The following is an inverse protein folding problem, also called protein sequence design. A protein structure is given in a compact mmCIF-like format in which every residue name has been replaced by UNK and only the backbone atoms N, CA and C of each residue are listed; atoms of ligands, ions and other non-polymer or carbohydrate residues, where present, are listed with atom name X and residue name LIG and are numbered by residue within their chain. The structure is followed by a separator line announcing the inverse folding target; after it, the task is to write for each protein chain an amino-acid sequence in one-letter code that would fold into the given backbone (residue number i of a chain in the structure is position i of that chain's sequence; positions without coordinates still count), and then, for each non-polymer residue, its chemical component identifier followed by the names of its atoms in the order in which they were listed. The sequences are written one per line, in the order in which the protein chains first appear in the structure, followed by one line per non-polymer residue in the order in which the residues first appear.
data_IF_634255600639
#
_entry.id   IF_634255600639
#
_cell.length_a   1.000
_cell.length_b   1.000
_cell.length_c   1.000
_cell.angle_alpha   90.00
_cell.angle_beta   90.00
_cell.angle_gamma   90.00
#
_symmetry.space_group_name_H-M   'P 1'
#
loop_
_entity.id
_entity.type
_entity.pdbx_description
1 polymer ?
#
# COMPACT_ATOMS: atom_id res chain seq x y z
N UNK A 1 -5.72 11.35 17.60
CA UNK A 1 -4.73 11.13 18.42
C UNK A 1 -5.11 10.58 19.85
N UNK A 2 -4.47 9.45 19.29
CA UNK A 2 -4.96 8.31 21.13
C UNK A 2 -2.94 8.18 21.53
N UNK A 3 -3.09 9.75 22.46
CA UNK A 3 -2.04 9.78 23.57
C UNK A 3 -1.79 7.91 23.97
N UNK A 4 -0.89 7.59 24.26
CA UNK A 4 -0.83 6.52 25.25
C UNK A 4 -0.35 6.92 26.64
N UNK A 5 -1.46 7.11 27.44
CA UNK A 5 -1.45 7.04 28.40
C UNK A 5 -1.35 5.74 29.25
N UNK A 6 -0.40 5.51 30.04
CA UNK A 6 0.16 4.68 30.95
C UNK A 6 -0.69 3.70 31.34
N UNK A 7 -0.64 2.43 31.40
CA UNK A 7 -2.16 1.89 31.46
C UNK A 7 -1.95 1.59 33.50
N UNK A 8 -3.56 2.59 33.47
CA UNK A 8 -4.03 2.25 34.45
C UNK A 8 -4.98 1.41 35.21
N UNK A 9 -3.86 0.19 35.75
CA UNK A 9 -4.97 -1.24 36.42
C UNK A 9 -6.08 -1.22 36.77
N UNK A 10 -6.89 -0.26 36.69
CA UNK A 10 -8.08 -0.26 38.05
C UNK A 10 -9.11 0.72 37.44
N UNK A 11 -10.06 -0.21 36.38
CA UNK A 11 -11.41 0.77 36.11
C UNK A 11 -12.13 -0.37 36.06
N UNK A 12 -13.35 0.07 36.01
CA UNK A 12 -15.03 -0.64 35.52
C UNK A 12 -14.57 -1.14 34.10
N UNK A 13 -15.27 -2.17 33.81
CA UNK A 13 -15.45 -2.82 32.30
C UNK A 13 -15.73 -1.72 31.74
N UNK A 14 -16.12 -1.33 30.45
CA UNK A 14 -17.33 -0.14 29.97
C UNK A 14 -17.46 -1.11 28.77
N UNK A 15 -18.91 -1.18 28.48
CA UNK A 15 -19.27 -2.11 27.28
C UNK A 15 -20.67 -1.11 26.63
N UNK A 16 -19.81 -1.12 25.13
CA UNK A 16 -20.88 -0.16 24.45
C UNK A 16 -21.34 -0.95 22.85
N UNK A 17 -22.48 -0.55 22.70
CA UNK A 17 -23.07 -1.02 21.42
C UNK A 17 -23.37 0.18 20.59
N UNK A 18 -23.45 -0.19 19.15
CA UNK A 18 -23.95 1.78 18.20
C UNK A 18 -24.05 0.78 17.14
N UNK A 19 -25.55 0.94 16.43
CA UNK A 19 -25.68 0.86 15.19
C UNK A 19 -26.64 2.23 14.85
N UNK A 20 -25.64 2.82 13.42
CA UNK A 20 -25.70 3.77 12.96
C UNK A 20 -26.25 3.67 11.10
N UNK A 21 -27.38 4.27 11.31
CA UNK A 21 -27.99 3.73 9.59
C UNK A 21 -27.01 4.30 8.29
N UNK A 22 -26.35 5.08 8.38
CA UNK A 22 -25.31 5.92 7.57
C UNK A 22 -24.58 6.90 8.75
N UNK A 23 -22.81 7.13 8.25
CA UNK A 23 -22.11 7.65 8.68
C UNK A 23 -21.56 8.01 7.66
N UNK A 24 -21.05 9.44 7.71
CA UNK A 24 -20.24 10.16 6.22
C UNK A 24 -19.02 10.41 6.86
N UNK A 25 -17.96 10.22 6.05
CA UNK A 25 -16.43 9.98 5.92
C UNK A 25 -16.17 11.44 4.76
N UNK A 26 -15.03 11.35 4.63
CA UNK A 26 -14.26 11.98 3.70
C UNK A 26 -14.10 11.39 2.27
N UNK A 27 -14.01 12.49 1.62
CA UNK A 27 -13.83 12.26 -0.21
C UNK A 27 -15.54 12.05 -0.74
N UNK A 28 -16.76 12.66 -0.40
CA UNK A 28 -18.12 12.50 0.44
C UNK A 28 -18.55 10.66 -0.09
N UNK A 29 -17.81 10.22 0.44
CA UNK A 29 -17.90 8.45 0.95
C UNK A 29 -18.73 8.19 1.92
N UNK A 30 -20.15 7.32 2.32
CA UNK A 30 -20.46 7.12 3.26
C UNK A 30 -20.42 5.88 3.85
N UNK A 31 -20.96 5.25 5.12
CA UNK A 31 -20.94 3.47 5.49
C UNK A 31 -22.65 3.77 5.75
N UNK A 32 -22.92 2.48 5.37
CA UNK A 32 -24.45 2.48 5.79
C UNK A 32 -24.56 1.08 6.98
N UNK A 33 -25.36 1.11 7.73
CA UNK A 33 -25.60 -0.11 8.50
C UNK A 33 -24.49 -0.43 9.25
N UNK A 34 -23.87 0.64 9.81
CA UNK A 34 -22.80 0.56 10.90
C UNK A 34 -23.11 0.21 12.13
N UNK A 35 -22.22 -1.24 12.35
CA UNK A 35 -22.49 -1.93 13.90
C UNK A 35 -21.51 -1.90 14.45
N UNK A 36 -21.18 -1.13 15.89
CA UNK A 36 -19.97 -1.34 16.04
C UNK A 36 -20.56 -1.75 18.21
N UNK A 37 -19.05 -2.55 18.37
CA UNK A 37 -19.01 -2.91 19.76
C UNK A 37 -18.43 -2.70 20.57
N UNK A 38 -17.78 -2.36 21.75
CA UNK A 38 -16.42 -2.08 22.47
C UNK A 38 -16.76 -2.50 23.58
N UNK A 39 -15.51 -2.75 24.02
CA UNK A 39 -14.82 -3.47 25.50
C UNK A 39 -13.81 -3.11 25.66
N UNK A 40 -13.97 -2.81 26.47
CA UNK A 40 -12.85 -1.91 27.21
C UNK A 40 -12.26 -1.57 28.96
N UNK A 41 -10.99 -1.29 29.89
CA UNK A 41 -11.12 -1.60 31.01
C UNK A 41 -10.16 -0.16 31.13
N UNK A 42 -10.63 0.84 32.10
CA UNK A 42 -9.62 1.51 32.52
C UNK A 42 -9.47 2.87 30.76
N UNK A 43 -8.09 2.84 30.24
CA UNK A 43 -7.36 3.22 29.02
C UNK A 43 -7.17 1.71 28.13
N UNK A 44 -7.45 0.40 28.58
CA UNK A 44 -7.13 -0.42 27.81
C UNK A 44 -8.30 -0.86 26.86
N UNK A 45 -8.41 -0.82 25.33
CA UNK A 45 -9.45 -1.78 24.82
C UNK A 45 -9.27 -3.45 24.48
N UNK A 46 -10.00 -4.01 24.93
CA UNK A 46 -9.99 -5.41 25.24
C UNK A 46 -10.65 -5.62 24.33
N UNK A 47 -11.73 -5.60 23.32
CA UNK A 47 -12.13 -5.81 22.16
C UNK A 47 -13.32 -4.22 21.32
N UNK A 48 -12.75 -4.15 19.97
CA UNK A 48 -13.42 -3.52 19.37
C UNK A 48 -13.79 -3.97 18.00
N UNK A 49 -15.12 -4.39 17.57
CA UNK A 49 -15.76 -4.89 16.32
C UNK A 49 -16.47 -3.80 16.02
N UNK A 50 -16.22 -3.77 14.79
CA UNK A 50 -17.14 -3.19 13.47
C UNK A 50 -17.32 -3.79 11.94
N UNK A 51 -18.55 -3.75 11.98
CA UNK A 51 -19.20 -3.97 10.18
C UNK A 51 -19.92 -3.04 9.71
N UNK A 52 -19.72 -2.74 8.61
CA UNK A 52 -20.32 -1.50 7.45
C UNK A 52 -20.66 -2.14 6.31
N UNK A 53 -21.49 -1.11 5.34
CA UNK A 53 -21.27 -1.67 4.31
C UNK A 53 -20.89 -0.05 3.14
N UNK A 54 -20.29 -0.09 2.28
CA UNK A 54 -19.78 1.26 1.67
C UNK A 54 -20.99 1.09 0.51
N UNK A 55 -21.02 2.68 -0.06
CA UNK A 55 -22.50 3.01 -0.83
C UNK A 55 -22.06 2.09 -2.04
N UNK A 56 -21.27 1.75 -2.39
CA UNK A 56 -20.87 0.82 -3.37
C UNK A 56 -21.53 -1.07 -3.06
N UNK A 57 -21.91 -1.16 -2.11
CA UNK A 57 -22.28 -1.81 -1.43
C UNK A 57 -21.47 -3.41 -0.74
N UNK A 58 -20.02 -2.77 -0.88
CA UNK A 58 -19.00 -3.15 -0.04
C UNK A 58 -18.51 -3.66 0.95
N UNK A 59 -18.51 -4.71 1.40
CA UNK A 59 -18.71 -5.08 2.96
C UNK A 59 -17.41 -4.65 3.44
N UNK A 60 -17.54 -4.14 4.61
CA UNK A 60 -16.11 -3.47 5.83
C UNK A 60 -16.32 -4.49 6.91
N UNK A 61 -15.34 -4.76 7.57
CA UNK A 61 -15.54 -4.99 8.73
C UNK A 61 -13.71 -4.88 9.69
N UNK A 62 -13.94 -4.47 10.73
CA UNK A 62 -12.94 -4.41 11.90
C UNK A 62 -13.03 -5.15 12.77
N UNK A 63 -11.72 -5.86 13.52
CA UNK A 63 -11.92 -7.10 14.70
C UNK A 63 -10.60 -5.95 15.19
N UNK A 64 -10.62 -6.18 16.58
CA UNK A 64 -9.42 -5.50 17.32
C UNK A 64 -9.76 -5.95 18.88
N UNK A 65 -8.92 -7.57 18.97
CA UNK A 65 -9.29 -8.04 20.48
C UNK A 65 -8.01 -7.75 21.21
N UNK A 66 -7.81 -7.37 22.36
CA UNK A 66 -6.61 -7.78 22.96
C UNK A 66 -6.66 -9.21 23.87
N UNK A 67 -6.06 -10.35 23.32
CA UNK A 67 -5.78 -11.48 23.87
C UNK A 67 -3.91 -11.66 24.37
N UNK A 68 -4.87 -11.93 26.17
CA UNK A 68 -3.23 -11.88 27.31
C UNK A 68 -2.58 -11.02 27.10
N UNK A 69 -3.08 -9.51 26.91
CA UNK A 69 -2.24 -8.53 26.80
C UNK A 69 -1.60 -8.41 25.08
N UNK A 70 -1.86 -8.64 24.36
CA UNK A 70 -1.41 -8.67 23.32
C UNK A 70 -2.58 -8.29 22.33
N UNK A 71 -2.45 -7.28 21.44
CA UNK A 71 -3.77 -6.66 20.26
C UNK A 71 -3.19 -7.53 19.10
N UNK A 72 -4.35 -8.55 18.49
CA UNK A 72 -4.63 -8.52 17.28
C UNK A 72 -5.37 -7.61 16.42
N UNK A 73 -5.31 -7.25 15.16
CA UNK A 73 -6.37 -6.49 14.20
C UNK A 73 -6.54 -7.26 13.00
N UNK A 74 -7.43 -7.53 12.60
CA UNK A 74 -7.86 -7.80 11.81
C UNK A 74 -9.18 -6.60 10.88
N UNK A 75 -9.14 -6.29 9.55
CA UNK A 75 -9.72 -5.25 8.85
C UNK A 75 -9.55 -5.86 7.72
N UNK A 76 -10.81 -6.14 6.95
CA UNK A 76 -11.35 -6.68 5.93
C UNK A 76 -11.82 -5.58 5.35
N UNK A 77 -12.05 -5.40 3.60
CA UNK A 77 -13.12 -5.16 3.16
C UNK A 77 -12.64 -5.60 2.08
N UNK A 78 -14.27 -5.44 0.96
CA UNK A 78 -14.55 -6.19 -0.57
C UNK A 78 -14.31 -4.44 -1.66
N UNK A 79 -14.26 -3.39 -1.10
CA UNK A 79 -14.18 -1.96 -1.47
C UNK A 79 -13.59 -1.50 -1.16
N UNK A 80 -11.64 -1.74 -1.00
CA UNK A 80 -10.99 -0.94 -0.22
C UNK A 80 -10.63 0.65 -0.79
N UNK A 81 -11.14 0.91 -2.24
CA UNK A 81 -10.86 2.04 -2.54
C UNK A 81 -11.87 3.17 -2.36
N UNK A 82 -13.00 2.60 -1.77
CA UNK A 82 -14.33 3.32 -1.04
C UNK A 82 -13.69 3.44 0.56
N UNK A 83 -13.47 2.33 1.12
CA UNK A 83 -12.78 2.74 2.43
C UNK A 83 -11.50 3.57 3.09
N UNK A 84 -10.65 3.50 1.64
CA UNK A 84 -9.41 4.40 1.84
C UNK A 84 -10.07 5.90 1.53
N UNK A 85 -10.83 6.04 0.83
CA UNK A 85 -11.25 7.70 0.70
C UNK A 85 -12.53 8.15 1.88
N UNK A 86 -12.79 7.35 2.34
CA UNK A 86 -13.69 7.59 3.66
C UNK A 86 -13.25 7.67 4.56
N UNK A 87 -11.81 7.20 5.03
CA UNK A 87 -10.71 7.55 5.67
C UNK A 87 -9.80 8.55 5.66
N UNK A 88 -9.65 9.22 4.56
CA UNK A 88 -8.91 10.51 3.77
C UNK A 88 -7.45 9.70 3.52
N UNK A 89 -7.03 8.53 3.69
CA UNK A 89 -6.33 7.53 3.81
C UNK A 89 -5.26 8.00 1.72
N UNK A 90 -6.36 7.78 1.12
CA UNK A 90 -5.60 7.55 -0.26
C UNK A 90 -7.15 7.74 -1.14
N UNK A 91 -6.90 8.70 -2.26
CA UNK A 91 -8.03 9.15 -2.51
C UNK A 91 -7.57 8.46 -4.26
N UNK A 92 -6.98 8.01 -4.86
CA UNK A 92 -6.53 7.50 -6.15
C UNK A 92 -7.01 6.26 -6.34
N UNK A 93 -7.17 5.19 -5.33
CA UNK A 93 -8.05 3.60 -5.57
C UNK A 93 -9.60 3.59 -5.84
N UNK A 94 -9.59 2.68 -7.05
CA UNK A 94 -11.06 2.35 -6.79
C UNK A 94 -11.13 0.65 -7.42
N UNK A 95 -12.08 0.34 -5.78
CA UNK A 95 -12.72 -0.81 -6.07
C UNK A 95 -11.39 -1.71 -5.12
N UNK A 96 -11.86 -3.38 -5.34
CA UNK A 96 -10.32 -4.00 -4.93
C UNK A 96 -11.10 -4.13 -3.33
N UNK A 97 -10.61 -5.88 -3.20
CA UNK A 97 -10.51 -5.82 -1.95
C UNK A 97 -9.07 -5.52 -1.06
N UNK A 98 -9.05 -5.39 0.21
CA UNK A 98 -8.31 -4.84 1.22
C UNK A 98 -8.10 -6.04 2.36
N UNK A 99 -7.36 -7.21 2.91
CA UNK A 99 -7.02 -7.77 4.06
C UNK A 99 -6.24 -7.23 4.37
N UNK A 100 -5.80 -6.61 6.15
CA UNK A 100 -4.71 -6.54 6.88
C UNK A 100 -5.15 -6.97 8.39
N UNK A 101 -3.79 -7.94 8.27
CA UNK A 101 -3.88 -8.83 9.67
C UNK A 101 -2.88 -8.59 10.47
N UNK A 102 -2.95 -7.83 11.48
CA UNK A 102 -1.53 -7.49 12.54
C UNK A 102 -1.53 -7.75 13.99
N UNK A 103 -0.38 -8.26 14.87
CA UNK A 103 -0.30 -8.58 15.79
C UNK A 103 0.36 -8.08 16.60
N UNK A 104 0.25 -8.00 17.55
CA UNK A 104 1.01 -6.53 18.62
C UNK A 104 2.49 -7.87 19.31
N UNK A 105 3.63 -6.76 18.84
CA UNK A 105 4.98 -8.27 19.65
C UNK A 105 5.18 -7.27 21.19
N UNK A 106 6.33 -7.79 21.38
CA UNK A 106 6.56 -7.62 22.84
C UNK A 106 6.96 -5.77 23.14
N UNK A 107 7.13 -5.19 22.23
CA UNK A 107 7.54 -4.30 21.70
C UNK A 107 6.66 -2.99 21.64
N UNK A 108 5.11 -3.64 21.74
CA UNK A 108 4.30 -2.87 21.66
C UNK A 108 3.58 -2.47 19.98
N UNK A 109 4.46 -3.02 19.23
CA UNK A 109 4.31 -2.77 17.66
C UNK A 109 4.16 -3.73 17.16
N UNK A 110 2.72 -3.65 16.39
CA UNK A 110 1.75 -4.34 15.36
C UNK A 110 2.32 -4.30 14.21
N UNK A 111 2.69 -5.91 13.98
CA UNK A 111 3.35 -6.49 12.83
C UNK A 111 2.17 -6.98 12.56
N UNK A 112 2.54 -7.20 11.21
CA UNK A 112 1.81 -8.22 10.00
C UNK A 112 1.60 -8.26 8.61
N UNK A 113 0.64 -8.07 7.67
CA UNK A 113 0.58 -8.17 6.00
C UNK A 113 -0.75 -7.01 5.91
N UNK A 114 -0.21 -6.46 4.80
CA UNK A 114 -1.54 -6.14 4.13
C UNK A 114 -1.75 -7.33 2.16
N UNK A 115 -2.88 -7.75 2.21
CA UNK A 115 -3.40 -8.10 0.92
C UNK A 115 -4.10 -7.27 0.20
N UNK A 116 -3.98 -6.56 -1.15
CA UNK A 116 -5.21 -5.84 -1.70
C UNK A 116 -4.88 -6.54 -3.14
N UNK A 117 -6.55 -6.69 -3.58
CA UNK A 117 -6.45 -7.49 -4.41
C UNK A 117 -7.60 -6.86 -5.73
N UNK A 118 -7.35 -6.95 -6.81
CA UNK A 118 -8.24 -6.39 -8.09
C UNK A 118 -8.83 -5.00 -8.08
N UNK A 119 -7.89 -4.10 -7.81
CA UNK A 119 -7.95 -2.98 -7.56
C UNK A 119 -7.56 -2.26 -8.41
N UNK A 120 -7.85 -0.75 -9.01
CA UNK A 120 -7.40 0.30 -9.73
C UNK A 120 -7.01 1.62 -9.05
N UNK A 121 -5.90 1.78 -9.31
CA UNK A 121 -5.38 3.06 -9.50
C UNK A 121 -5.46 4.65 -10.41
N UNK A 122 -6.05 5.75 -10.26
CA UNK A 122 -6.64 6.41 -11.38
C UNK A 122 -5.93 7.42 -10.69
N UNK A 123 -5.22 7.90 -11.84
CA UNK A 123 -4.39 9.68 -12.44
C UNK A 123 -3.93 9.93 -10.95
N UNK A 124 -2.58 9.17 -10.42
CA UNK A 124 -1.77 8.83 -9.52
C UNK A 124 -0.66 9.94 -10.70
N UNK A 125 0.00 11.40 -10.40
CA UNK A 125 1.08 11.79 -10.78
C UNK A 125 2.32 11.21 -10.41
N UNK A 126 2.03 10.50 -9.31
CA UNK A 126 3.83 9.46 -9.30
C UNK A 126 4.00 8.65 -10.07
N UNK A 127 2.85 8.22 -9.83
CA UNK A 127 2.97 6.22 -11.13
C UNK A 127 3.10 7.43 -12.60
N UNK A 128 2.17 8.61 -13.20
CA UNK A 128 2.80 9.25 -14.35
C UNK A 128 3.93 9.69 -14.45
N UNK A 129 4.91 10.33 -13.38
CA UNK A 129 6.20 10.78 -13.51
C UNK A 129 7.26 9.36 -13.43
N UNK A 130 6.62 8.68 -12.80
CA UNK A 130 8.02 7.38 -12.57
C UNK A 130 7.88 6.49 -14.03
N UNK A 131 6.40 6.30 -14.87
CA UNK A 131 6.67 5.38 -15.86
C UNK A 131 7.06 6.48 -17.32
N UNK A 132 7.00 7.75 -16.87
CA UNK A 132 7.18 8.89 -18.29
C UNK A 132 8.48 9.34 -17.81
N UNK A 133 9.49 8.79 -16.90
CA UNK A 133 10.79 8.93 -16.95
C UNK A 133 11.97 8.89 -18.06
N UNK A 134 12.60 9.38 -18.43
CA UNK A 134 13.31 9.21 -19.59
C UNK A 134 14.45 8.25 -19.36
N UNK A 135 13.95 7.28 -19.85
CA UNK A 135 15.43 5.79 -20.02
C UNK A 135 16.41 5.74 -20.91
N UNK A 136 16.00 7.09 -21.97
CA UNK A 136 17.43 7.01 -22.90
C UNK A 136 17.98 8.12 -22.99
N UNK A 137 19.27 8.03 -23.76
CA UNK A 137 19.51 10.04 -24.11
C UNK A 137 18.68 10.10 -25.05
N UNK A 138 18.07 9.88 -25.96
CA UNK A 138 16.93 10.45 -26.72
C UNK A 138 15.49 10.75 -26.10
N UNK A 139 15.33 10.93 -24.77
CA UNK A 139 14.50 11.24 -24.15
C UNK A 139 13.29 10.14 -24.51
N UNK A 140 13.14 8.78 -24.85
CA UNK A 140 12.33 8.22 -24.80
C UNK A 140 12.17 7.62 -23.07
N UNK A 141 10.76 7.42 -22.82
CA UNK A 141 10.04 7.12 -21.71
C UNK A 141 9.80 5.59 -21.74
N UNK A 142 9.71 4.68 -20.59
CA UNK A 142 8.80 3.52 -20.54
C UNK A 142 7.43 3.84 -21.38
N UNK A 143 6.35 4.73 -20.54
CA UNK A 143 5.53 5.00 -21.05
C UNK A 143 5.15 5.25 -22.53
N UNK A 144 5.88 5.58 -23.23
CA UNK A 144 5.88 5.81 -24.56
C UNK A 144 6.19 4.96 -25.48
N UNK A 145 7.34 4.31 -25.34
CA UNK A 145 7.48 2.62 -25.77
C UNK A 145 6.38 1.87 -25.31
N UNK A 146 5.93 1.57 -23.85
CA UNK A 146 5.37 0.81 -24.27
C UNK A 146 3.59 0.95 -24.26
N UNK A 147 3.38 2.36 -24.58
CA UNK A 147 2.15 2.99 -24.81
C UNK A 147 1.36 2.41 -23.47
N UNK A 148 1.45 2.63 -22.11
CA UNK A 148 1.12 2.55 -21.30
C UNK A 148 0.23 3.67 -20.87
N UNK A 149 -1.05 2.92 -20.89
CA UNK A 149 -1.80 4.29 -20.20
C UNK A 149 -1.85 4.40 -18.66
N UNK A 150 -1.13 5.83 -18.00
CA UNK A 150 -1.40 5.67 -16.72
C UNK A 150 -1.97 6.46 -15.77
N UNK A 151 -3.75 6.99 -16.84
CA UNK A 151 -4.68 7.50 -16.22
C UNK A 151 -5.45 6.44 -15.29
N UNK A 152 -5.09 5.20 -15.73
CA UNK A 152 -5.87 4.33 -14.44
C UNK A 152 -5.49 3.03 -15.36
N UNK A 153 -4.98 2.48 -13.67
CA UNK A 153 -4.19 1.57 -14.18
C UNK A 153 -4.84 0.33 -12.93
N UNK A 154 -4.89 -0.75 -13.65
CA UNK A 154 -5.32 -1.93 -12.97
C UNK A 154 -4.15 -3.04 -12.65
N UNK A 155 -4.40 -2.97 -11.11
CA UNK A 155 -3.95 -3.89 -10.31
C UNK A 155 -4.25 -5.24 -9.65
N UNK A 156 -3.87 -6.42 -10.12
CA UNK A 156 -4.29 -7.71 -9.71
C UNK A 156 -4.08 -8.05 -7.93
N UNK A 157 -2.53 -7.80 -7.90
CA UNK A 157 -2.49 -7.74 -6.03
C UNK A 157 -1.78 -6.74 -5.66
N UNK A 158 -1.37 -6.41 -4.39
CA UNK A 158 -0.91 -5.57 -3.93
C UNK A 158 -0.34 -6.57 -2.41
N UNK A 159 1.07 -6.21 -2.17
CA UNK A 159 1.28 -6.96 -0.63
C UNK A 159 2.16 -6.05 0.04
N UNK A 160 2.02 -5.97 1.37
CA UNK A 160 3.86 -5.52 2.26
C UNK A 160 3.38 -6.04 3.66
N UNK A 161 4.48 -6.19 3.71
CA UNK A 161 4.91 -6.44 5.37
C UNK A 161 4.26 -5.02 6.21
N UNK A 162 3.74 -5.05 7.18
CA UNK A 162 3.63 -3.59 8.08
C UNK A 162 3.90 -3.71 9.31
N UNK A 163 4.72 -2.44 9.28
CA UNK A 163 4.97 -2.38 11.10
C UNK A 163 4.65 -1.05 11.63
N UNK A 164 3.22 -1.23 12.22
CA UNK A 164 2.59 0.01 12.69
C UNK A 164 2.86 0.41 14.58
N UNK A 165 4.00 1.11 14.73
CA UNK A 165 4.09 1.79 16.50
C UNK A 165 3.64 3.02 16.10
N UNK A 166 4.07 3.97 17.44
CA UNK A 166 3.63 4.99 18.17
C UNK A 166 4.47 6.06 17.18
N UNK A 167 3.45 6.92 16.13
CA UNK A 167 3.64 7.76 15.51
C UNK A 167 4.96 7.48 14.47
N UNK A 168 4.73 5.91 13.59
CA UNK A 168 5.40 5.66 12.53
C UNK A 168 4.50 4.76 11.52
N UNK A 169 4.54 4.21 10.84
CA UNK A 169 3.94 3.22 10.03
C UNK A 169 5.55 2.93 8.72
N UNK A 170 5.63 1.58 8.69
CA UNK A 170 6.56 1.11 8.04
C UNK A 170 5.97 0.12 7.23
N UNK A 171 6.23 -0.08 5.29
CA UNK A 171 6.18 -0.85 5.05
C UNK A 171 7.27 -2.00 4.30
N UNK A 172 7.20 -2.96 4.50
CA UNK A 172 8.52 -3.93 4.19
C UNK A 172 8.14 -4.70 3.15
N UNK A 173 8.93 -5.55 2.01
CA UNK A 173 8.61 -6.52 1.06
C UNK A 173 7.25 -6.09 0.18
N UNK A 174 6.96 -4.59 -0.32
CA UNK A 174 5.97 -4.30 -0.90
C UNK A 174 5.98 -4.34 -2.45
N UNK A 175 4.87 -4.87 -2.99
CA UNK A 175 5.14 -5.36 -4.28
C UNK A 175 3.75 -5.11 -4.71
N UNK A 176 3.40 -4.42 -5.86
CA UNK A 176 2.13 -4.16 -6.93
C UNK A 176 2.84 -4.45 -7.99
N UNK A 177 1.15 -5.37 -8.30
CA UNK A 177 1.21 -6.13 -9.96
C UNK A 177 0.01 -5.93 -10.46
N UNK A 178 0.53 -5.19 -11.82
CA UNK A 178 -0.26 -5.70 -13.24
C UNK A 178 0.26 -6.30 -14.61
N UNK A 179 -0.58 -6.16 -15.38
CA UNK A 179 -0.26 -6.79 -16.73
C UNK A 179 0.52 -6.01 -17.00
N UNK A 180 0.93 -4.88 -16.89
CA UNK A 180 1.72 -3.94 -17.56
C UNK A 180 2.59 -3.74 -17.02
N UNK A 181 2.86 -3.94 -15.45
CA UNK A 181 4.14 -3.43 -14.63
C UNK A 181 4.26 -4.06 -13.48
N UNK A 182 5.49 -4.15 -12.74
CA UNK A 182 5.33 -4.45 -11.20
C UNK A 182 6.22 -3.30 -10.74
N UNK A 183 5.88 -3.30 -9.49
CA UNK A 183 6.68 -2.46 -8.25
C UNK A 183 6.40 -3.07 -6.97
N UNK A 184 8.04 -3.21 -6.51
CA UNK A 184 8.57 -3.31 -5.34
C UNK A 184 8.78 -2.23 -4.88
N UNK A 185 8.48 -2.19 -3.16
CA UNK A 185 8.76 -0.80 -2.27
C UNK A 185 9.43 -1.43 -1.13
N UNK A 186 9.92 -0.52 -0.14
CA UNK A 186 10.28 -0.80 1.19
C UNK A 186 10.28 0.58 1.64
N UNK A 187 9.85 0.49 3.24
CA UNK A 187 10.44 2.17 3.80
C UNK A 187 8.88 2.28 4.81
N UNK A 188 9.87 3.77 5.30
CA UNK A 188 9.08 4.50 6.37
C UNK A 188 8.07 5.14 5.41
N UNK A 189 6.78 5.05 5.40
CA UNK A 189 5.35 5.80 4.94
C UNK A 189 5.26 7.12 5.48
N UNK A 190 5.69 7.24 6.46
CA UNK A 190 5.41 8.21 7.81
C UNK A 190 6.27 7.28 9.38
N UNK A 191 6.83 8.99 9.59
CA UNK A 191 7.43 8.88 11.26
C UNK A 191 6.36 9.91 12.33
N UNK A 192 7.40 10.14 12.94
CA UNK A 192 6.88 11.19 14.40
C UNK A 192 6.49 12.61 13.88
N UNK A 193 7.36 12.65 12.55
CA UNK A 193 7.26 14.20 12.26
C UNK A 193 6.71 14.02 11.26
N UNK A 194 5.86 13.28 10.39
CA UNK A 194 4.90 13.32 9.12
C UNK A 194 5.42 13.19 7.84
N UNK A 195 7.22 12.44 7.77
CA UNK A 195 7.78 12.70 7.14
C UNK A 195 8.35 10.98 6.24
N UNK A 196 7.90 11.21 5.04
CA UNK A 196 8.10 9.31 4.27
C UNK A 196 9.62 9.33 3.82
N UNK A 197 10.13 8.21 3.74
CA UNK A 197 11.57 7.70 3.42
C UNK A 197 11.27 6.45 2.69
N UNK A 198 10.82 6.25 1.22
CA UNK A 198 10.54 4.66 0.57
C UNK A 198 11.63 4.83 -0.66
N UNK A 199 11.77 3.92 -0.87
CA UNK A 199 12.63 3.51 -1.87
C UNK A 199 11.48 2.23 -2.72
N UNK A 200 11.96 2.51 -3.97
CA UNK A 200 11.18 1.30 -4.69
C UNK A 200 12.12 0.70 -5.95
N UNK A 201 11.46 -0.24 -6.55
CA UNK A 201 11.71 0.05 -8.05
C UNK A 201 10.47 -0.13 -9.26
N UNK A 202 10.23 0.36 -10.51
CA UNK A 202 9.32 -0.24 -11.61
C UNK A 202 10.28 -1.19 -12.16
N UNK A 203 9.23 -1.90 -12.42
CA UNK A 203 9.88 -3.21 -13.47
C UNK A 203 8.42 -3.20 -14.74
N UNK A 204 8.41 -2.70 -16.12
CA UNK A 204 7.91 -3.34 -17.19
C UNK A 204 7.89 -4.35 -17.03
N UNK A 205 6.35 -4.61 -17.58
CA UNK A 205 6.48 -6.17 -18.01
C UNK A 205 7.09 -6.86 -19.06
N UNK A 206 7.37 -7.86 -18.96
CA UNK A 206 8.44 -8.48 -19.74
C UNK A 206 8.61 -8.36 -21.35
N UNK A 207 7.00 -8.58 -21.95
CA UNK A 207 7.08 -7.66 -23.49
C UNK A 207 7.88 -6.79 -23.42
N UNK A 208 7.35 -5.64 -22.72
CA UNK A 208 8.02 -4.13 -22.57
C UNK A 208 9.60 -3.89 -22.66
N UNK A 209 9.95 -4.88 -21.60
CA UNK A 209 11.37 -5.32 -21.48
C UNK A 209 12.46 -5.88 -22.63
N UNK A 210 11.61 -6.24 -23.35
CA UNK A 210 11.81 -7.09 -24.74
C UNK A 210 12.72 -5.80 -25.53
N UNK A 211 11.76 -4.73 -25.65
CA UNK A 211 11.85 -4.13 -26.22
C UNK A 211 13.32 -2.75 -26.13
N UNK A 212 13.00 -2.71 -25.01
CA UNK A 212 14.35 -2.06 -24.33
C UNK A 212 15.81 -2.37 -24.87
N UNK A 213 16.05 -4.21 -24.75
CA UNK A 213 17.23 -4.55 -25.24
C UNK A 213 17.34 -4.41 -26.82
N UNK A 214 16.67 -4.00 -27.36
CA UNK A 214 16.92 -3.74 -29.03
C UNK A 214 16.88 -2.14 -29.17
N UNK A 215 17.32 -1.28 -28.11
CA UNK A 215 17.96 -0.18 -28.03
C UNK A 215 19.51 -0.26 -28.23
N UNK A 216 20.14 0.21 -28.93
CA UNK A 216 21.51 0.30 -29.14
C UNK A 216 22.56 0.67 -27.94
N UNK A 217 22.38 1.54 -26.98
CA UNK A 217 23.19 1.73 -25.94
C UNK A 217 22.54 0.83 -24.91
N UNK A 218 21.41 0.04 -24.87
CA UNK A 218 20.91 -0.28 -23.60
C UNK A 218 21.05 -1.92 -23.72
N UNK A 219 21.35 -2.15 -25.25
CA UNK A 219 21.56 -3.80 -25.23
C UNK A 219 22.86 -4.05 -25.51
N UNK A 220 23.98 -3.18 -25.47
CA UNK A 220 25.49 -3.02 -25.15
C UNK A 220 26.06 -2.98 -23.79
N UNK A 221 24.93 -2.79 -22.45
CA UNK A 221 24.98 -2.31 -21.35
C UNK A 221 24.84 -3.49 -20.69
N UNK A 222 23.60 -4.41 -21.35
CA UNK A 222 22.72 -5.79 -21.08
C UNK A 222 23.75 -6.97 -21.23
N UNK A 223 24.31 -6.88 -22.18
CA UNK A 223 25.48 -7.76 -22.97
C UNK A 223 24.45 -9.04 -23.69
N UNK A 224 25.20 -9.56 -24.91
CA UNK A 224 24.37 -10.63 -25.66
C UNK A 224 24.28 -11.66 -25.17
N UNK A 225 24.05 -12.35 -24.08
CA UNK A 225 24.08 -13.41 -23.17
C UNK A 225 22.44 -13.38 -23.40
N UNK A 226 21.97 -14.80 -23.15
CA UNK A 226 20.60 -15.38 -22.45
C UNK A 226 20.10 -15.00 -21.62
N UNK A 227 21.01 -14.32 -20.45
CA UNK A 227 20.38 -13.86 -18.93
C UNK A 227 20.66 -12.15 -19.15
N UNK A 228 19.71 -11.89 -20.43
CA UNK A 228 19.48 -10.27 -20.52
C UNK A 228 19.29 -9.64 -19.23
N UNK A 229 19.88 -8.85 -18.83
CA UNK A 229 19.64 -8.33 -17.12
C UNK A 229 18.33 -7.19 -17.86
N UNK A 230 16.91 -7.34 -16.85
CA UNK A 230 16.23 -6.72 -17.15
C UNK A 230 16.45 -5.03 -16.16
N UNK A 231 15.28 -3.96 -16.90
CA UNK A 231 15.77 -2.89 -16.81
C UNK A 231 14.43 -2.75 -15.74
N UNK A 232 14.96 -2.16 -14.95
CA UNK A 232 14.34 -1.89 -14.04
C UNK A 232 14.40 -0.03 -13.77
N UNK A 233 13.88 1.12 -13.52
CA UNK A 233 13.42 2.04 -12.51
C UNK A 233 13.54 2.44 -11.07
N UNK A 234 14.78 2.26 -10.37
CA UNK A 234 14.66 2.63 -9.06
C UNK A 234 14.15 4.11 -8.84
N UNK A 235 13.19 4.30 -7.80
CA UNK A 235 12.77 5.51 -7.10
C UNK A 235 12.93 5.71 -5.73
N UNK A 236 13.18 6.86 -5.48
CA UNK A 236 12.77 7.24 -3.67
C UNK A 236 11.50 8.32 -3.51
N UNK A 237 10.91 7.89 -2.73
CA UNK A 237 9.92 9.02 -1.93
C UNK A 237 10.75 9.44 -1.00
N UNK A 238 10.28 10.77 -0.28
CA UNK A 238 10.92 11.54 0.26
C UNK A 238 10.27 12.60 0.93
N UNK A 239 10.60 13.56 2.28
CA UNK A 239 9.52 14.49 2.35
C UNK A 239 8.35 14.72 3.53
N UNK A 240 7.95 15.26 2.89
CA UNK A 240 6.68 15.02 3.96
C UNK A 240 5.80 14.37 3.30
N UNK A 241 5.03 13.07 3.97
CA UNK A 241 4.24 12.22 3.81
C UNK A 241 3.01 12.31 2.82
N UNK A 242 2.44 13.88 3.08
CA UNK A 242 1.07 14.09 2.35
C UNK A 242 1.44 14.95 1.30
N UNK A 243 2.67 15.13 0.69
CA UNK A 243 3.35 16.01 -0.43
C UNK A 243 4.43 15.18 -0.58
N UNK A 244 5.12 13.26 -0.72
CA UNK A 244 6.44 13.53 -0.79
C UNK A 244 6.91 13.72 -2.36
N UNK A 245 8.14 14.41 -2.08
CA UNK A 245 8.93 14.51 -3.28
C UNK A 245 9.75 13.06 -3.93
N UNK A 246 9.34 12.62 -5.25
CA UNK A 246 9.56 11.77 -6.20
C UNK A 246 11.00 12.15 -6.95
N UNK A 247 11.96 11.20 -6.82
CA UNK A 247 12.94 11.24 -7.51
C UNK A 247 13.42 9.58 -7.79
N UNK A 248 13.74 9.54 -9.72
CA UNK A 248 13.51 8.44 -10.29
C UNK A 248 15.09 8.58 -10.56
N UNK A 249 15.83 7.49 -10.70
CA UNK A 249 17.04 6.95 -10.96
C UNK A 249 16.76 6.06 -12.70
N UNK A 250 16.50 6.65 -13.60
CA UNK A 250 15.95 6.29 -15.15
C UNK A 250 16.91 4.95 -15.65
N UNK A 251 18.00 4.69 -15.28
CA UNK A 251 18.54 3.37 -15.58
C UNK A 251 19.14 2.62 -14.25
N UNK A 252 18.60 1.26 -13.62
CA UNK A 252 19.29 0.17 -13.03
C UNK A 252 19.29 -0.95 -13.66
N UNK A 253 20.26 -1.43 -13.77
CA UNK A 253 20.59 -3.23 -13.27
C UNK A 253 19.75 -3.94 -12.38
N UNK A 254 18.75 -4.47 -12.33
CA UNK A 254 18.11 -4.79 -11.14
C UNK A 254 18.32 -6.39 -11.42
N UNK A 255 18.69 -7.42 -10.29
CA UNK A 255 18.99 -8.62 -9.97
C UNK A 255 17.68 -9.63 -10.23
N UNK A 256 18.03 -10.59 -10.89
CA UNK A 256 17.28 -11.64 -11.19
C UNK A 256 15.94 -11.95 -10.57
N UNK A 257 16.72 -12.03 -8.99
CA UNK A 257 15.67 -12.27 -7.99
C UNK A 257 14.36 -11.64 -7.34
N UNK A 258 14.76 -10.05 -8.06
CA UNK A 258 13.44 -9.24 -7.81
C UNK A 258 12.37 -9.59 -8.73
N UNK A 259 13.03 -10.07 -9.75
CA UNK A 259 11.43 -10.34 -11.13
C UNK A 259 10.97 -12.07 -10.30
N UNK A 260 11.57 -12.83 -10.15
CA UNK A 260 10.77 -13.48 -9.29
C UNK A 260 9.85 -13.56 -8.64
N UNK A 261 10.55 -12.50 -7.65
CA UNK A 261 8.78 -12.28 -6.63
C UNK A 261 7.94 -11.50 -7.08
N UNK A 262 7.89 -10.20 -8.05
CA UNK A 262 7.23 -9.65 -8.25
C UNK A 262 6.32 -10.26 -9.74
N UNK A 263 7.01 -10.99 -10.34
CA UNK A 263 5.95 -11.61 -11.42
C UNK A 263 6.11 -13.53 -11.55
N UNK A 264 6.46 -14.22 -10.62
CA UNK A 264 6.30 -15.59 -10.37
C UNK A 264 5.17 -15.95 -9.36
N UNK A 265 4.38 -16.48 -9.38
CA UNK A 265 3.57 -17.19 -8.71
C UNK A 265 4.04 -18.22 -7.86
N UNK A 266 3.72 -17.66 -6.40
CA UNK A 266 3.47 -19.15 -5.76
C UNK A 266 2.26 -19.03 -4.84
#
# INVERSE_FOLDING_TARGET
NFESAAAATGGDTVRLKASIGSASGFGSQSLQDLQASYVGKGSRILSFKASATTESGGAVSVDNTDSDGRKNVVISTSDGGSLLRFLDIYDKMRGGSINIVLAENDDGVLGGEVDAKNFTIVGEPRLKSLVGAPVTRDGQSVAKAGKIDTSAVKFQRGTAQIQKGNGFLRLGDGILRSEQMGLSYDGTLYDQKGRINMTGTFLPAYGLNRMFGEIPLIGEILGNGRDKGLIGITFKLSGNAKSPELIVNPISLVAPGIFRQIFEFR
#
